data_IF_599488739613
#
_entry.id   IF_599488739613
#
_cell.length_a   1.000
_cell.length_b   1.000
_cell.length_c   1.000
_cell.angle_alpha   90.00
_cell.angle_beta   90.00
_cell.angle_gamma   90.00
#
_symmetry.space_group_name_H-M   'P 1'
#
loop_
_entity.id
_entity.type
_entity.pdbx_description
1 polymer ?
#
# COMPACT_ATOMS: atom_id res chain seq x y z
N UNK A 1 14.63 7.57 25.46
CA UNK A 1 13.80 7.72 23.64
C UNK A 1 14.76 7.32 22.71
N UNK A 2 15.96 7.39 22.79
CA UNK A 2 17.42 7.11 21.96
C UNK A 2 17.14 5.30 22.03
N UNK A 3 17.20 4.66 22.78
CA UNK A 3 16.87 2.65 22.90
C UNK A 3 15.42 2.73 22.23
N UNK A 4 14.60 3.72 22.71
CA UNK A 4 13.09 2.72 21.72
C UNK A 4 13.00 2.72 20.33
N UNK A 5 13.69 4.25 19.51
CA UNK A 5 13.48 4.22 18.64
C UNK A 5 14.93 3.34 18.05
N UNK A 6 16.19 3.28 18.57
CA UNK A 6 16.95 1.97 18.17
C UNK A 6 16.48 0.87 17.95
N UNK A 7 15.37 0.43 19.19
CA UNK A 7 14.63 -1.02 18.95
C UNK A 7 13.56 -0.70 17.89
N UNK A 8 13.06 0.39 18.01
CA UNK A 8 11.74 0.45 16.37
C UNK A 8 12.63 0.35 15.13
N UNK A 9 13.87 0.70 14.86
CA UNK A 9 14.35 0.57 13.78
C UNK A 9 15.04 -0.20 13.59
N UNK A 10 15.34 -1.36 14.71
CA UNK A 10 15.93 -2.53 14.47
C UNK A 10 15.34 -3.64 14.00
N UNK A 11 13.78 -3.42 14.82
CA UNK A 11 12.50 -4.15 14.68
C UNK A 11 12.10 -4.02 13.02
N UNK A 12 12.48 -2.98 11.72
CA UNK A 12 12.02 -2.96 10.63
C UNK A 12 12.88 -3.39 9.95
N UNK A 13 14.44 -3.44 10.32
CA UNK A 13 15.36 -4.05 9.90
C UNK A 13 15.87 -5.45 10.29
N UNK A 14 15.48 -6.36 11.61
CA UNK A 14 15.43 -7.42 11.27
C UNK A 14 14.81 -8.58 10.46
N UNK A 15 15.45 -8.85 9.58
CA UNK A 15 14.93 -10.25 8.64
C UNK A 15 14.21 -11.71 9.54
N UNK A 16 13.67 -10.98 10.66
CA UNK A 16 13.14 -12.01 11.43
C UNK A 16 11.35 -12.30 10.75
N UNK A 17 10.70 -12.98 10.36
CA UNK A 17 9.23 -13.28 10.02
C UNK A 17 8.46 -12.43 11.17
N UNK A 18 8.79 -12.41 12.45
CA UNK A 18 7.71 -11.34 13.10
C UNK A 18 7.99 -10.41 12.84
N UNK A 19 8.88 -9.53 12.27
CA UNK A 19 9.02 -8.06 11.49
C UNK A 19 7.47 -8.29 10.49
N UNK A 20 7.94 -8.63 9.44
CA UNK A 20 7.24 -9.45 8.28
C UNK A 20 5.61 -9.28 8.97
N UNK A 21 5.30 -9.97 9.81
CA UNK A 21 3.97 -10.50 10.70
C UNK A 21 3.37 -9.45 10.89
N UNK A 22 4.13 -8.30 11.94
CA UNK A 22 3.57 -7.17 12.49
C UNK A 22 3.28 -6.13 11.81
N UNK A 23 4.48 -5.66 10.56
CA UNK A 23 3.89 -4.98 9.40
C UNK A 23 2.67 -5.45 8.87
N UNK A 24 2.70 -6.72 8.24
CA UNK A 24 1.30 -7.08 7.73
C UNK A 24 0.11 -6.64 8.06
N UNK A 25 0.53 -6.85 10.01
CA UNK A 25 -1.38 -6.65 10.79
C UNK A 25 -1.57 -5.24 10.90
N UNK A 26 -0.74 -4.55 10.89
CA UNK A 26 -0.60 -3.01 11.00
C UNK A 26 -1.25 -2.37 9.69
N UNK A 27 -0.53 -3.04 8.54
CA UNK A 27 -1.68 -2.26 6.98
C UNK A 27 -2.57 -3.14 7.21
N UNK A 28 -3.23 -4.14 7.37
CA UNK A 28 -4.24 -4.75 7.42
C UNK A 28 -5.35 -3.91 8.13
N UNK A 29 -4.77 -3.25 9.22
CA UNK A 29 -5.92 -2.68 10.03
C UNK A 29 -6.03 -0.62 9.45
N UNK A 30 -4.84 -0.41 8.74
CA UNK A 30 -5.03 0.85 8.12
C UNK A 30 -5.68 0.39 6.28
N UNK A 31 -5.44 -0.28 6.02
CA UNK A 31 -6.77 -1.06 4.90
C UNK A 31 -8.16 -1.01 5.40
N UNK A 32 -8.36 -1.78 6.39
CA UNK A 32 -10.13 -1.44 6.65
C UNK A 32 -11.00 -0.23 7.29
N UNK A 33 -9.81 0.88 7.49
CA UNK A 33 -9.93 2.17 7.97
C UNK A 33 -10.37 3.36 6.27
N UNK A 34 -9.42 2.72 5.25
CA UNK A 34 -9.77 3.14 3.65
C UNK A 34 -10.62 2.54 3.64
N UNK A 35 -10.58 1.45 3.16
CA UNK A 35 -11.90 0.66 2.44
C UNK A 35 -13.31 1.22 3.00
N UNK A 36 -13.16 1.63 4.50
CA UNK A 36 -14.55 2.00 5.13
C UNK A 36 -14.68 3.40 4.27
N UNK A 37 -13.31 4.19 4.71
CA UNK A 37 -13.76 5.84 3.68
C UNK A 37 -14.36 5.54 2.66
N UNK A 38 -13.60 4.48 1.47
CA UNK A 38 -13.61 4.86 0.40
C UNK A 38 -15.05 4.45 -0.06
N UNK A 39 -16.11 3.31 0.70
CA UNK A 39 -17.37 3.12 0.65
C UNK A 39 -18.50 3.93 0.75
N UNK A 40 -18.15 4.43 2.36
CA UNK A 40 -18.90 5.61 2.95
C UNK A 40 -18.50 6.98 1.43
N UNK A 41 -17.71 7.13 1.29
CA UNK A 41 -17.25 8.27 0.27
C UNK A 41 -18.45 8.14 -1.07
N UNK A 42 -18.41 6.70 -1.57
CA UNK A 42 -18.28 6.16 -3.21
C UNK A 42 -19.96 6.25 -2.99
N UNK A 43 -21.09 6.31 -1.34
CA UNK A 43 -22.41 6.18 -1.39
C UNK A 43 -23.19 7.23 -2.37
N UNK A 44 -22.47 8.86 -2.21
CA UNK A 44 -23.27 9.44 -2.65
C UNK A 44 -22.95 9.89 -4.54
N UNK A 45 -22.26 8.96 -4.84
CA UNK A 45 -21.82 8.96 -6.11
C UNK A 45 -23.27 8.53 -6.82
N UNK A 46 -23.34 9.34 -7.86
CA UNK A 46 -24.78 8.72 -8.33
C UNK A 46 -24.89 8.16 -10.25
N UNK A 47 -25.25 8.46 -10.66
CA UNK A 47 -25.44 7.40 -11.84
C UNK A 47 -24.84 8.11 -13.11
N UNK A 48 -24.24 9.34 -12.69
CA UNK A 48 -22.93 9.77 -13.47
C UNK A 48 -21.56 9.85 -12.85
N UNK A 49 -20.96 8.29 -13.01
CA UNK A 49 -19.77 7.82 -12.14
C UNK A 49 -18.73 9.10 -12.38
N UNK A 50 -18.25 8.72 -13.48
CA UNK A 50 -17.45 9.88 -14.31
C UNK A 50 -17.30 11.19 -13.84
N UNK A 51 -18.19 12.09 -14.00
CA UNK A 51 -18.19 13.00 -13.63
C UNK A 51 -18.53 13.55 -11.97
N UNK A 52 -18.59 12.62 -11.70
CA UNK A 52 -19.24 12.69 -9.80
C UNK A 52 -17.34 12.33 -9.40
N UNK A 53 -17.13 11.03 -9.77
CA UNK A 53 -15.64 11.08 -9.68
C UNK A 53 -14.55 12.26 -9.65
N UNK A 54 -14.85 12.59 -10.50
CA UNK A 54 -13.81 13.52 -11.24
C UNK A 54 -13.74 14.88 -10.31
N UNK A 55 -15.49 15.22 -10.24
CA UNK A 55 -15.43 16.13 -8.47
C UNK A 55 -14.90 15.95 -7.23
N UNK A 56 -15.30 14.73 -7.38
CA UNK A 56 -14.54 14.33 -6.00
C UNK A 56 -13.22 13.90 -5.57
N UNK A 57 -12.38 13.53 -6.79
CA UNK A 57 -11.10 14.08 -6.81
C UNK A 57 -10.27 14.97 -6.64
N UNK A 58 -11.08 16.03 -6.98
CA UNK A 58 -10.83 17.62 -7.43
C UNK A 58 -10.90 17.83 -5.54
N UNK A 59 -11.19 17.63 -5.13
CA UNK A 59 -10.79 17.50 -2.84
C UNK A 59 -9.49 17.19 -2.59
N UNK A 60 -8.38 17.89 -2.44
CA UNK A 60 -6.92 17.19 -1.71
C UNK A 60 -7.31 16.40 -0.98
N UNK A 61 -7.46 16.27 -0.12
CA UNK A 61 -8.05 15.21 1.18
C UNK A 61 -8.85 13.84 0.33
N UNK A 62 -9.29 13.93 -0.59
CA UNK A 62 -9.46 12.81 -1.27
C UNK A 62 -8.48 12.30 -2.22
N UNK A 63 -7.93 13.25 -2.70
CA UNK A 63 -7.03 12.53 -3.50
C UNK A 63 -5.72 12.33 -2.64
N UNK A 64 -5.51 12.63 -1.48
CA UNK A 64 -4.14 12.15 -0.82
C UNK A 64 -4.87 10.34 -0.30
N UNK A 65 -6.14 10.61 0.23
CA UNK A 65 -6.48 8.99 0.85
C UNK A 65 -6.65 8.13 -0.02
N UNK A 66 -7.03 8.59 -1.52
CA UNK A 66 -7.03 7.58 -3.01
C UNK A 66 -5.98 6.83 -2.70
N UNK A 67 -4.68 7.83 -3.42
CA UNK A 67 -3.27 7.16 -3.50
C UNK A 67 -2.69 6.66 -2.25
N UNK A 68 -2.89 7.16 -0.83
CA UNK A 68 -2.54 6.20 -0.08
C UNK A 68 -3.13 4.39 0.03
N UNK A 69 -4.69 5.09 0.00
CA UNK A 69 -5.40 3.37 0.33
C UNK A 69 -4.63 2.58 -1.16
N UNK A 70 -4.34 3.03 -2.36
CA UNK A 70 -3.11 2.44 -3.33
C UNK A 70 -1.66 2.01 -2.60
N UNK A 71 -1.04 2.82 -1.97
CA UNK A 71 -0.08 2.44 -1.56
C UNK A 71 -0.24 1.23 -0.70
N UNK A 72 -1.21 1.34 0.46
CA UNK A 72 -1.53 0.61 1.66
C UNK A 72 -1.81 -0.48 0.85
N UNK A 73 -2.02 -1.01 0.21
CA UNK A 73 -2.92 -2.62 -0.32
C UNK A 73 -1.88 -3.08 -1.15
N UNK A 74 -1.26 -2.24 -1.84
CA UNK A 74 0.21 -2.93 -2.62
C UNK A 74 1.19 -3.37 -1.69
N UNK A 75 1.44 -2.18 -0.61
CA UNK A 75 2.14 -2.66 0.60
C UNK A 75 1.52 -4.26 1.45
N UNK A 76 0.46 -3.90 1.74
CA UNK A 76 0.39 -5.08 2.40
C UNK A 76 0.55 -7.22 1.60
N UNK A 77 -0.05 -6.93 0.28
CA UNK A 77 0.00 -7.47 -0.54
C UNK A 77 1.56 -7.91 -0.61
N UNK A 78 2.31 -7.01 -0.62
CA UNK A 78 3.91 -7.62 -0.93
C UNK A 78 4.29 -8.24 0.76
N UNK A 79 4.27 -7.80 1.28
CA UNK A 79 4.34 -8.24 2.48
C UNK A 79 3.52 -9.94 2.82
N UNK A 80 2.37 -9.86 2.32
CA UNK A 80 1.69 -10.87 2.54
C UNK A 80 2.36 -12.22 1.62
N UNK A 81 2.87 -12.19 0.72
CA UNK A 81 3.63 -12.85 -0.33
C UNK A 81 4.98 -13.27 -0.19
N UNK A 82 5.89 -11.93 0.55
CA UNK A 82 6.83 -12.30 1.33
C UNK A 82 6.67 -13.27 2.24
N UNK A 83 5.83 -12.90 3.26
CA UNK A 83 5.72 -14.34 4.44
C UNK A 83 5.83 -15.85 3.98
N UNK A 84 4.44 -15.67 2.56
CA UNK A 84 4.15 -17.11 1.79
C UNK A 84 5.89 -17.59 1.17
N UNK A 85 7.10 -16.53 0.43
CA UNK A 85 7.70 -17.16 -0.05
C UNK A 85 8.93 -18.06 1.44
N UNK A 86 9.19 -17.20 2.54
CA UNK A 86 9.84 -17.23 3.49
C UNK A 86 9.26 -18.85 4.16
N UNK A 87 8.27 -18.88 4.17
CA UNK A 87 7.53 -20.53 4.57
C UNK A 87 7.88 -21.55 3.68
N UNK A 88 7.80 -21.44 2.23
CA UNK A 88 7.63 -22.22 1.52
C UNK A 88 8.98 -22.40 0.19
N UNK A 89 10.15 -21.50 0.34
CA UNK A 89 11.00 -21.68 -0.49
C UNK A 89 12.14 -21.83 0.41
N UNK A 90 12.61 -23.08 0.16
CA UNK A 90 13.37 -23.40 0.85
C UNK A 90 15.05 -23.20 0.81
N UNK A 91 15.34 -22.64 -0.68
CA UNK A 91 16.73 -22.29 -1.07
C UNK A 91 17.11 -20.40 -0.73
N UNK A 92 17.48 -19.99 -0.25
CA UNK A 92 17.60 -18.72 0.31
C UNK A 92 18.34 -18.10 -0.83
N UNK A 93 19.14 -18.63 -1.69
CA UNK A 93 19.29 -18.00 -3.31
C UNK A 93 17.90 -17.38 -4.20
N UNK A 94 17.12 -18.72 -4.03
CA UNK A 94 15.55 -18.35 -4.54
C UNK A 94 14.96 -17.30 -3.68
N UNK A 95 14.59 -17.29 -2.27
CA UNK A 95 14.39 -16.48 -1.56
C UNK A 95 14.38 -14.82 -1.98
N UNK A 96 15.80 -14.55 -2.15
CA UNK A 96 16.58 -13.39 -1.77
C UNK A 96 15.94 -12.52 -3.46
N UNK A 97 15.65 -14.21 -4.35
CA UNK A 97 15.70 -13.30 -5.94
C UNK A 97 14.14 -13.36 -6.14
N UNK A 98 13.18 -13.70 -5.31
CA UNK A 98 11.82 -13.67 -5.77
C UNK A 98 11.66 -12.48 -4.93
N UNK A 99 12.31 -12.18 -3.49
CA UNK A 99 11.83 -10.94 -2.95
C UNK A 99 12.62 -9.77 -3.13
N UNK A 100 13.53 -9.60 -4.01
CA UNK A 100 13.99 -8.53 -4.90
C UNK A 100 12.93 -8.64 -6.18
N UNK A 101 12.04 -9.46 -6.80
CA UNK A 101 11.63 -9.48 -7.70
C UNK A 101 10.69 -8.69 -7.39
N UNK A 102 9.35 -9.46 -6.18
CA UNK A 102 8.07 -8.82 -5.84
C UNK A 102 8.48 -7.41 -5.55
N UNK A 103 9.49 -6.78 -4.44
CA UNK A 103 9.68 -5.69 -4.29
C UNK A 103 9.88 -4.74 -5.42
N UNK A 104 10.23 -4.77 -6.45
CA UNK A 104 10.64 -4.17 -7.73
C UNK A 104 9.17 -3.82 -8.59
N UNK A 105 8.81 -5.24 -8.43
CA UNK A 105 7.34 -5.18 -9.04
C UNK A 105 5.87 -4.53 -8.38
N UNK A 106 6.35 -4.10 -7.19
CA UNK A 106 5.20 -3.96 -6.20
C UNK A 106 5.78 -2.31 -6.25
N UNK A 107 7.11 -1.96 -5.94
CA UNK A 107 7.53 -0.42 -6.71
C UNK A 107 6.89 -0.07 -7.84
N UNK A 108 7.29 -0.46 -9.04
CA UNK A 108 6.82 0.16 -10.49
C UNK A 108 5.29 -0.10 -10.15
N UNK A 109 4.31 -0.79 -9.74
CA UNK A 109 3.19 -0.39 -9.99
C UNK A 109 2.61 0.86 -8.67
N UNK A 110 3.28 0.93 -7.81
CA UNK A 110 2.92 1.93 -6.88
C UNK A 110 3.23 3.43 -8.00
N UNK A 111 4.50 3.63 -8.28
CA UNK A 111 4.75 4.46 -9.48
C UNK A 111 3.97 4.93 -10.05
N UNK A 112 3.69 3.84 -11.10
CA UNK A 112 2.45 3.95 -12.01
C UNK A 112 1.11 4.14 -11.73
N UNK A 113 0.17 3.98 -10.16
CA UNK A 113 -0.58 4.15 -9.66
C UNK A 113 -0.89 5.52 -9.26
N UNK A 114 0.45 6.21 -8.85
CA UNK A 114 0.96 7.53 -8.26
C UNK A 114 0.44 8.64 -9.63
N UNK A 115 1.38 8.32 -10.63
CA UNK A 115 1.61 8.62 -12.01
C UNK A 115 0.18 9.11 -12.87
N UNK A 116 -0.47 7.95 -12.52
CA UNK A 116 -1.69 7.97 -13.34
C UNK A 116 -3.02 8.82 -12.62
N UNK A 117 -2.96 8.59 -11.13
CA UNK A 117 -3.59 9.63 -10.53
C UNK A 117 -3.18 10.87 -10.55
N UNK A 118 -2.39 11.25 -10.37
CA UNK A 118 -1.60 13.02 -10.71
C UNK A 118 -2.30 13.24 -12.21
N UNK A 119 -1.95 12.45 -12.79
CA UNK A 119 -2.41 12.73 -14.48
C UNK A 119 -3.58 12.92 -14.79
N UNK A 120 -4.29 12.55 -14.21
CA UNK A 120 -5.41 13.05 -14.10
C UNK A 120 -6.03 13.76 -13.43
N UNK A 121 -5.59 13.84 -12.05
CA UNK A 121 -5.63 15.72 -11.72
C UNK A 121 -6.03 16.44 -12.07
N UNK A 122 -4.15 16.47 -13.10
CA UNK A 122 -3.83 17.45 -13.62
C UNK A 122 -5.04 17.66 -14.94
N UNK A 123 -5.69 16.66 -15.42
CA UNK A 123 -6.64 16.84 -16.74
C UNK A 123 -7.83 18.12 -16.34
N UNK A 124 -8.59 17.60 -15.17
CA UNK A 124 -9.91 17.64 -14.36
C UNK A 124 -9.13 19.33 -13.67
N UNK A 125 -8.18 19.78 -13.73
CA UNK A 125 -7.71 21.17 -12.86
C UNK A 125 -7.67 21.49 -14.07
#
# INVERSE_FOLDING_TARGET
>A
MINFLKKFYSFGLNKNGLSLWIWQRISAFLMIFLFLWIIFSFQELSINFITDFNTWIKIPINLILFITLFIVVIHHSTLGMLNIFEDYVQLEKKKKLFSILLKTISFLIIFISIFSVCHIYSEII
#
